data_IF_462413567172
#
_entry.id   IF_462413567172
#
_cell.length_a   1.000
_cell.length_b   1.000
_cell.length_c   1.000
_cell.angle_alpha   90.00
_cell.angle_beta   90.00
_cell.angle_gamma   90.00
#
_symmetry.space_group_name_H-M   'P 1'
#
loop_
_entity.id
_entity.type
_entity.pdbx_description
1 polymer ?
#
# COMPACT_ATOMS: atom_id res chain seq x y z
N UNK A 1 -4.44 -21.30 15.95
CA UNK A 1 -3.52 -20.19 16.62
C UNK A 1 -2.61 -20.23 15.21
N UNK A 2 -2.42 -18.87 14.71
CA UNK A 2 -1.48 -19.13 13.67
C UNK A 2 -0.34 -18.78 14.21
N UNK A 3 0.98 -19.26 14.01
CA UNK A 3 1.97 -18.57 13.89
C UNK A 3 2.76 -17.93 13.13
N UNK A 4 3.32 -16.49 12.75
CA UNK A 4 3.47 -15.65 12.14
C UNK A 4 5.27 -15.73 12.12
N UNK A 5 6.11 -15.88 11.18
CA UNK A 5 7.26 -16.32 11.02
C UNK A 5 7.91 -14.87 11.36
N UNK A 6 9.20 -14.70 11.98
CA UNK A 6 9.61 -13.38 12.62
C UNK A 6 10.23 -12.61 11.55
N UNK A 7 10.45 -13.35 10.43
CA UNK A 7 11.06 -12.62 8.89
C UNK A 7 9.81 -12.53 8.27
N UNK A 8 8.57 -12.19 8.49
CA UNK A 8 7.27 -12.04 7.35
C UNK A 8 7.81 -10.45 6.98
N UNK A 9 7.84 -9.53 7.66
CA UNK A 9 7.97 -8.79 6.60
C UNK A 9 9.45 -8.64 6.03
N UNK A 10 10.29 -9.02 5.73
CA UNK A 10 10.81 -9.35 4.71
C UNK A 10 10.48 -10.07 3.52
N UNK A 11 9.79 -11.46 3.49
CA UNK A 11 9.24 -12.21 2.86
C UNK A 11 8.45 -11.32 1.96
N UNK A 12 7.79 -10.66 2.85
CA UNK A 12 6.54 -9.29 2.23
C UNK A 12 7.04 -8.12 1.03
N UNK A 13 8.39 -7.64 1.69
CA UNK A 13 9.10 -7.10 0.68
C UNK A 13 9.56 -7.69 -0.42
N UNK A 14 10.25 -9.09 -0.21
CA UNK A 14 11.03 -9.19 -1.33
C UNK A 14 9.85 -9.93 -2.23
N UNK A 15 8.16 -10.63 -2.13
CA UNK A 15 7.70 -11.04 -3.15
C UNK A 15 6.98 -9.79 -3.36
N UNK A 16 6.63 -8.45 -2.65
CA UNK A 16 6.15 -7.35 -2.83
C UNK A 16 4.42 -6.99 -2.52
N UNK A 17 4.39 -7.84 -1.69
CA UNK A 17 2.66 -8.21 -1.03
C UNK A 17 2.77 -7.53 -0.17
N UNK A 18 1.60 -6.41 0.03
CA UNK A 18 1.58 -5.47 1.23
C UNK A 18 1.02 -5.88 2.23
N UNK A 19 0.43 -6.79 2.29
CA UNK A 19 -0.75 -7.34 3.58
C UNK A 19 -0.17 -8.54 3.59
N UNK A 20 -0.17 -9.34 5.02
CA UNK A 20 0.34 -10.41 5.43
C UNK A 20 -1.04 -11.53 4.92
N UNK A 21 -1.87 -11.04 4.97
CA UNK A 21 -3.22 -11.80 5.17
C UNK A 21 -4.21 -10.35 4.43
N UNK A 22 -4.66 -11.61 2.99
CA UNK A 22 -6.10 -10.46 2.80
C UNK A 22 -7.42 -11.12 2.61
N UNK A 23 -8.16 -10.56 2.71
CA UNK A 23 -9.75 -11.22 2.99
C UNK A 23 -9.77 -12.46 1.80
N UNK A 24 -10.55 -13.39 1.42
CA UNK A 24 -11.09 -13.81 0.60
C UNK A 24 -12.29 -13.98 0.45
N UNK A 25 -12.83 -13.52 -1.09
CA UNK A 25 -13.72 -13.07 -1.15
C UNK A 25 -14.14 -14.22 -1.82
N UNK A 26 -15.78 -14.72 -1.74
CA UNK A 26 -15.91 -16.09 -2.53
C UNK A 26 -16.33 -15.51 -3.80
N UNK A 27 -16.49 -16.10 -4.89
CA UNK A 27 -16.79 -15.80 -5.87
C UNK A 27 -18.58 -16.06 -6.38
N UNK A 28 -18.91 -15.07 -5.78
CA UNK A 28 -20.41 -14.59 -5.67
C UNK A 28 -20.06 -13.15 -6.43
N UNK A 29 -21.58 -13.48 -7.32
CA UNK A 29 -21.50 -12.33 -7.91
C UNK A 29 -22.82 -10.94 -7.10
N UNK A 30 -22.53 -9.95 -6.91
CA UNK A 30 -23.00 -8.65 -6.34
C UNK A 30 -23.84 -8.15 -7.24
N UNK A 31 -23.03 -7.58 -8.47
CA UNK A 31 -23.69 -6.93 -9.55
C UNK A 31 -23.23 -6.98 -10.14
N UNK A 32 -23.95 -7.15 -11.94
CA UNK A 32 -23.64 -7.45 -13.42
C UNK A 32 -23.82 -6.28 -14.02
N UNK A 33 -23.03 -5.49 -14.75
CA UNK A 33 -23.15 -4.31 -16.34
C UNK A 33 -23.92 -4.45 -16.95
N UNK A 34 -25.05 -3.43 -16.77
CA UNK A 34 -25.53 -3.77 -18.06
C UNK A 34 -25.55 -3.94 -19.53
N UNK A 35 -26.02 -4.55 -20.50
CA UNK A 35 -24.81 -4.55 -21.87
C UNK A 35 -23.33 -5.44 -21.50
N UNK A 36 -22.93 -5.70 -20.51
CA UNK A 36 -21.41 -6.59 -20.67
C UNK A 36 -21.69 -7.90 -21.01
N UNK A 37 -20.82 -8.55 -21.44
CA UNK A 37 -20.83 -9.82 -21.94
C UNK A 37 -21.99 -10.85 -20.57
N UNK A 38 -21.81 -10.63 -19.08
CA UNK A 38 -21.97 -11.41 -18.39
C UNK A 38 -23.90 -11.06 -18.30
N UNK A 39 -24.15 -9.46 -18.80
CA UNK A 39 -25.22 -9.12 -18.84
C UNK A 39 -26.08 -9.52 -20.00
N UNK A 40 -25.58 -9.91 -20.75
CA UNK A 40 -26.07 -10.29 -22.07
C UNK A 40 -26.03 -11.78 -22.09
N UNK A 41 -25.43 -12.20 -21.60
CA UNK A 41 -25.83 -13.73 -21.18
C UNK A 41 -26.65 -14.36 -20.27
N UNK A 42 -27.24 -13.49 -18.97
CA UNK A 42 -28.05 -13.94 -18.30
C UNK A 42 -27.61 -13.77 -17.43
N UNK A 43 -26.20 -13.78 -16.51
CA UNK A 43 -25.82 -13.29 -15.48
C UNK A 43 -26.30 -12.50 -14.85
N UNK A 44 -26.47 -13.12 -13.23
CA UNK A 44 -27.33 -12.50 -12.28
C UNK A 44 -26.81 -11.87 -10.95
N UNK A 45 -26.56 -11.39 -10.53
CA UNK A 45 -26.83 -10.79 -9.00
C UNK A 45 -27.35 -12.33 -7.75
N UNK A 46 -26.27 -12.22 -6.94
CA UNK A 46 -26.33 -13.90 -6.23
C UNK A 46 -25.71 -15.33 -7.06
N UNK A 47 -25.64 -15.33 -8.32
CA UNK A 47 -24.53 -16.57 -9.30
C UNK A 47 -23.27 -16.61 -8.42
N UNK A 48 -23.26 -17.74 -7.85
CA UNK A 48 -21.88 -17.93 -7.75
C UNK A 48 -21.17 -18.95 -8.40
N UNK A 49 -19.89 -18.82 -9.18
CA UNK A 49 -19.29 -19.22 -9.98
C UNK A 49 -18.29 -20.05 -9.35
N UNK A 50 -18.41 -21.54 -10.05
CA UNK A 50 -17.88 -22.68 -9.33
C UNK A 50 -16.57 -23.06 -10.84
N UNK A 51 -16.78 -23.12 -11.89
CA UNK A 51 -15.58 -23.56 -12.76
C UNK A 51 -15.62 -22.51 -13.86
N UNK A 52 -14.38 -22.17 -14.35
CA UNK A 52 -14.12 -21.61 -15.46
C UNK A 52 -13.19 -22.04 -16.31
N UNK A 53 -13.54 -22.54 -17.79
CA UNK A 53 -13.03 -23.60 -18.24
C UNK A 53 -12.42 -24.99 -17.77
N UNK A 54 -13.41 -25.59 -17.27
CA UNK A 54 -12.94 -26.88 -16.36
C UNK A 54 -12.36 -26.81 -14.95
N UNK A 55 -11.26 -25.33 -15.12
CA UNK A 55 -10.93 -25.06 -13.24
C UNK A 55 -11.86 -24.79 -12.45
N UNK A 56 -11.65 -25.51 -11.67
CA UNK A 56 -12.53 -25.41 -9.89
C UNK A 56 -11.97 -24.10 -9.55
N UNK A 57 -13.04 -22.87 -9.53
CA UNK A 57 -13.03 -21.45 -8.54
C UNK A 57 -13.59 -21.35 -7.32
N UNK A 58 -12.04 -21.72 -6.04
CA UNK A 58 -12.55 -21.71 -4.79
C UNK A 58 -13.20 -19.99 -4.67
N UNK A 59 -12.27 -18.91 -4.47
CA UNK A 59 -12.49 -17.42 -4.15
C UNK A 59 -12.54 -16.99 -5.96
N UNK A 60 -12.81 -15.63 -5.23
CA UNK A 60 -12.51 -14.37 -6.66
C UNK A 60 -11.07 -14.65 -7.07
N UNK A 61 -10.52 -14.75 -6.46
CA UNK A 61 -9.29 -14.61 -6.79
C UNK A 61 -8.51 -15.48 -7.51
N UNK A 62 -8.86 -16.28 -7.62
CA UNK A 62 -9.17 -17.84 -8.33
C UNK A 62 -9.63 -17.61 -9.85
N UNK A 63 -10.86 -16.77 -9.52
CA UNK A 63 -12.03 -16.50 -10.82
C UNK A 63 -10.89 -15.37 -11.48
N UNK A 64 -10.29 -14.50 -11.03
CA UNK A 64 -9.78 -13.32 -11.81
C UNK A 64 -8.43 -13.80 -12.15
N UNK A 65 -7.63 -14.76 -11.84
CA UNK A 65 -6.49 -15.59 -12.33
C UNK A 65 -6.76 -16.54 -13.42
N UNK A 66 -8.23 -16.63 -13.39
CA UNK A 66 -8.50 -17.88 -14.79
C UNK A 66 -8.87 -16.74 -15.59
N UNK A 67 -9.72 -15.80 -15.46
CA UNK A 67 -9.58 -14.77 -16.82
C UNK A 67 -8.49 -14.42 -17.64
N UNK A 68 -8.53 -14.21 -19.11
CA UNK A 68 -7.80 -13.94 -19.87
C UNK A 68 -7.93 -12.19 -19.84
N UNK A 69 -6.35 -11.82 -19.98
CA UNK A 69 -6.75 -9.96 -20.34
C UNK A 69 -7.08 -10.12 -22.02
N UNK A 70 -7.37 -10.96 -23.05
CA UNK A 70 -8.13 -10.86 -24.47
C UNK A 70 -9.15 -11.44 -24.39
N UNK A 71 -9.99 -11.15 -25.93
CA UNK A 71 -11.08 -11.67 -25.55
C UNK A 71 -11.06 -13.03 -26.16
N UNK A 72 -11.87 -13.97 -25.45
CA UNK A 72 -11.88 -15.19 -25.45
C UNK A 72 -13.24 -16.07 -25.63
N UNK A 73 -13.54 -16.97 -25.81
CA UNK A 73 -14.88 -17.85 -25.56
C UNK A 73 -14.42 -18.68 -24.49
N UNK A 74 -15.52 -18.45 -22.85
CA UNK A 74 -15.25 -18.96 -22.45
C UNK A 74 -15.99 -19.81 -21.74
N UNK A 75 -15.93 -21.07 -20.78
CA UNK A 75 -17.43 -21.42 -20.28
C UNK A 75 -17.42 -21.60 -19.18
N UNK A 76 -18.45 -21.48 -18.48
CA UNK A 76 -18.90 -21.08 -16.64
C UNK A 76 -19.64 -21.72 -16.47
N UNK A 77 -19.58 -22.36 -15.48
CA UNK A 77 -20.57 -23.19 -14.40
C UNK A 77 -20.85 -22.38 -13.39
N UNK A 78 -22.24 -22.06 -13.20
CA UNK A 78 -22.33 -21.09 -11.94
C UNK A 78 -23.45 -21.82 -10.79
N UNK A 79 -23.88 -22.04 -10.25
CA UNK A 79 -24.27 -22.26 -8.99
C UNK A 79 -25.98 -20.59 -8.79
N UNK A 80 -27.11 -21.07 -9.49
CA UNK A 80 -28.03 -20.47 -9.35
C UNK A 80 -29.19 -21.16 -8.45
N UNK A 81 -29.61 -20.71 -7.09
CA UNK A 81 -30.22 -21.13 -6.03
C UNK A 81 -30.15 -22.70 -6.15
N UNK A 82 -28.89 -23.36 -6.24
CA UNK A 82 -28.99 -24.78 -6.04
C UNK A 82 -28.86 -25.69 -7.03
N UNK A 83 -28.94 -24.96 -8.56
CA UNK A 83 -29.11 -25.39 -9.54
C UNK A 83 -27.58 -25.10 -10.62
N UNK A 84 -27.48 -26.29 -10.82
CA UNK A 84 -25.88 -25.47 -11.64
C UNK A 84 -26.49 -25.01 -13.10
N UNK A 85 -25.87 -24.08 -13.40
CA UNK A 85 -26.21 -23.83 -15.02
C UNK A 85 -25.01 -23.70 -15.37
N UNK A 86 -24.93 -24.04 -17.02
CA UNK A 86 -24.12 -23.94 -17.91
C UNK A 86 -23.48 -22.30 -19.01
N UNK A 87 -22.70 -21.96 -18.93
CA UNK A 87 -22.89 -20.44 -20.05
C UNK A 87 -21.74 -20.72 -20.91
N UNK A 88 -21.83 -20.49 -22.35
CA UNK A 88 -20.82 -20.35 -22.96
C UNK A 88 -20.55 -18.74 -23.55
N UNK A 89 -19.93 -17.80 -22.74
CA UNK A 89 -19.68 -16.26 -22.67
C UNK A 89 -18.32 -15.96 -23.54
N UNK A 90 -18.50 -14.80 -24.64
CA UNK A 90 -17.26 -14.28 -25.34
C UNK A 90 -16.83 -12.67 -24.28
N UNK A 91 -15.84 -13.08 -24.00
CA UNK A 91 -15.11 -12.08 -22.69
C UNK A 91 -15.26 -10.62 -23.54
N UNK A 92 -15.14 -9.51 -23.07
CA UNK A 92 -15.17 -8.13 -23.73
C UNK A 92 -13.58 -8.14 -24.49
N UNK A 93 -13.24 -6.94 -25.19
CA UNK A 93 -11.87 -7.00 -25.42
C UNK A 93 -11.12 -6.82 -24.58
N UNK A 94 -11.00 -6.38 -24.03
CA UNK A 94 -9.77 -6.65 -22.65
C UNK A 94 -10.38 -7.36 -21.68
N UNK A 95 -10.82 -8.58 -21.77
CA UNK A 95 -11.23 -9.90 -21.05
C UNK A 95 -11.99 -10.15 -20.00
N UNK A 96 -12.73 -8.97 -19.99
CA UNK A 96 -13.52 -8.88 -19.14
C UNK A 96 -15.14 -9.47 -19.07
N UNK A 97 -15.55 -9.76 -17.79
CA UNK A 97 -17.44 -10.29 -18.01
C UNK A 97 -18.05 -8.90 -17.61
N UNK A 98 -17.76 -7.81 -16.66
CA UNK A 98 -18.40 -6.90 -16.10
C UNK A 98 -19.33 -7.59 -15.71
N UNK A 99 -19.07 -8.07 -14.33
CA UNK A 99 -19.19 -8.82 -13.02
C UNK A 99 -18.49 -8.05 -11.73
N UNK A 100 -19.01 -7.86 -10.49
CA UNK A 100 -18.36 -7.33 -9.74
C UNK A 100 -18.87 -8.41 -8.23
N UNK A 101 -17.73 -8.53 -7.21
CA UNK A 101 -18.08 -9.94 -6.04
C UNK A 101 -18.55 -8.87 -5.49
N UNK A 102 -19.36 -10.12 -4.62
CA UNK A 102 -20.31 -9.37 -3.37
C UNK A 102 -19.18 -9.01 -2.18
N UNK A 103 -19.27 -8.16 -1.94
CA UNK A 103 -18.58 -7.94 -0.73
C UNK A 103 -19.03 -7.24 0.93
N UNK A 104 -20.13 -7.36 0.90
CA UNK A 104 -21.13 -7.34 2.34
C UNK A 104 -21.16 -8.65 3.11
N UNK A 105 -20.21 -9.34 3.16
CA UNK A 105 -19.71 -10.25 4.24
C UNK A 105 -18.57 -9.84 4.80
N UNK A 106 -18.11 -8.47 5.29
CA UNK A 106 -17.51 -7.74 6.14
C UNK A 106 -18.97 -6.58 6.67
N UNK A 107 -18.91 -7.04 8.26
CA UNK A 107 -19.71 -5.76 8.54
C UNK A 107 -18.82 -5.08 9.13
N UNK A 108 -18.22 -3.96 8.51
CA UNK A 108 -17.10 -2.91 8.77
C UNK A 108 -18.07 -1.65 10.06
N UNK A 109 -18.03 -1.96 11.04
CA UNK A 109 -18.17 -0.66 12.45
C UNK A 109 -17.33 0.43 11.96
N UNK A 110 -18.23 1.74 11.74
CA UNK A 110 -17.50 2.35 11.83
C UNK A 110 -17.36 3.05 13.73
N UNK A 111 -16.62 2.93 14.14
CA UNK A 111 -16.23 3.17 15.57
C UNK A 111 -15.79 5.18 15.31
N UNK A 112 -16.73 5.60 15.93
CA UNK A 112 -16.60 7.25 16.29
C UNK A 112 -16.18 7.52 17.39
N UNK A 113 -15.62 7.71 17.19
CA UNK A 113 -14.44 8.71 18.69
C UNK A 113 -14.89 10.05 19.34
N UNK A 114 -14.81 10.15 20.75
CA UNK A 114 -14.71 11.19 21.25
C UNK A 114 -13.78 12.59 20.59
N UNK A 115 -13.25 13.53 21.14
CA UNK A 115 -12.50 14.69 20.90
C UNK A 115 -11.24 13.85 21.75
N UNK A 116 -11.54 13.18 22.90
CA UNK A 116 -10.48 13.22 24.02
C UNK A 116 -9.72 11.99 23.21
N UNK A 117 -10.68 10.71 22.91
CA UNK A 117 -10.19 9.68 22.23
C UNK A 117 -9.78 9.44 21.13
N UNK A 118 -9.84 10.67 20.36
CA UNK A 118 -9.12 11.17 19.09
C UNK A 118 -7.99 11.34 19.40
N UNK A 119 -7.71 11.63 20.19
CA UNK A 119 -6.19 12.36 21.05
C UNK A 119 -5.05 11.21 21.41
N UNK A 120 -5.95 10.32 21.71
CA UNK A 120 -4.88 9.20 22.59
C UNK A 120 -5.11 8.13 21.51
N UNK A 121 -6.13 8.23 20.53
CA UNK A 121 -5.74 7.23 19.46
C UNK A 121 -4.93 7.32 18.64
N UNK A 122 -4.66 9.13 18.01
CA UNK A 122 -3.66 9.73 17.45
C UNK A 122 -2.42 9.71 17.91
N UNK A 123 -2.45 9.51 19.15
CA UNK A 123 -0.87 9.50 19.48
C UNK A 123 -0.41 7.73 19.71
N UNK A 124 -0.83 7.04 19.57
CA UNK A 124 -1.36 5.60 18.88
C UNK A 124 -0.32 5.18 18.29
N UNK A 125 -1.82 5.93 17.24
CA UNK A 125 -1.26 5.80 15.86
C UNK A 125 0.25 6.26 15.09
N UNK A 126 0.59 7.51 15.75
CA UNK A 126 1.41 7.94 15.47
C UNK A 126 2.87 7.19 15.60
N UNK A 127 2.94 6.62 17.14
CA UNK A 127 3.83 6.09 17.45
C UNK A 127 3.84 4.68 16.62
N UNK A 128 2.73 3.66 16.60
CA UNK A 128 3.04 2.59 15.80
C UNK A 128 3.68 2.89 13.80
N UNK A 129 2.83 4.20 13.56
CA UNK A 129 3.41 4.37 12.32
C UNK A 129 4.75 4.44 12.08
N UNK A 130 5.26 5.57 13.13
CA UNK A 130 6.59 5.67 13.03
C UNK A 130 7.69 4.86 12.96
N UNK A 131 7.28 3.41 14.17
CA UNK A 131 7.97 2.49 14.35
C UNK A 131 7.96 1.61 13.32
N UNK A 132 6.87 1.53 12.88
CA UNK A 132 6.75 0.68 11.25
C UNK A 132 7.73 1.44 9.97
N UNK A 133 7.36 2.92 10.06
CA UNK A 133 8.88 3.55 9.66
C UNK A 133 9.97 3.10 9.21
N UNK A 134 10.96 3.70 10.82
CA UNK A 134 11.74 2.99 11.48
C UNK A 134 12.59 1.14 10.53
N UNK A 135 11.76 0.74 10.79
CA UNK A 135 11.35 -0.84 10.76
C UNK A 135 11.83 -0.97 9.12
N UNK A 136 10.82 -0.54 8.25
CA UNK A 136 11.04 -0.09 6.83
C UNK A 136 12.79 0.52 6.86
N UNK A 137 12.63 1.27 6.99
CA UNK A 137 14.00 2.61 6.81
C UNK A 137 15.92 1.58 6.58
N UNK A 138 15.37 0.28 6.81
CA UNK A 138 16.72 -0.83 6.58
C UNK A 138 16.78 -0.76 5.26
N UNK A 139 15.28 -0.98 4.51
CA UNK A 139 15.34 -1.57 2.97
C UNK A 139 15.38 -0.83 2.27
N UNK A 140 15.85 0.82 2.45
CA UNK A 140 16.51 1.64 1.31
C UNK A 140 17.61 1.22 1.18
N UNK A 141 18.72 0.79 2.00
CA UNK A 141 19.41 0.23 1.70
C UNK A 141 19.74 -1.03 0.66
N UNK A 142 18.55 -1.63 0.21
CA UNK A 142 18.81 -2.61 -0.89
C UNK A 142 18.67 -2.37 -2.25
N UNK A 143 18.65 -2.83 -3.28
CA UNK A 143 18.62 -2.71 -4.26
C UNK A 143 17.03 -2.37 -4.92
N UNK A 144 16.20 -2.67 -4.51
CA UNK A 144 14.44 -3.31 -4.57
C UNK A 144 14.10 -1.90 -3.75
N UNK A 145 14.78 -1.71 -2.68
CA UNK A 145 13.90 -0.48 -2.10
C UNK A 145 14.65 0.52 -2.29
N UNK A 146 15.96 0.99 -2.98
CA UNK A 146 16.42 2.05 -3.50
C UNK A 146 15.59 2.87 -5.14
N UNK A 147 15.09 1.38 -5.59
CA UNK A 147 14.50 1.44 -6.54
C UNK A 147 13.17 1.88 -6.32
N UNK A 148 12.70 1.55 -5.20
CA UNK A 148 11.03 2.72 -5.07
C UNK A 148 11.19 3.48 -4.20
N UNK A 149 12.47 4.33 -3.99
CA UNK A 149 12.61 5.54 -3.63
C UNK A 149 11.88 6.65 -4.36
N UNK A 150 11.15 7.21 -3.89
CA UNK A 150 9.65 8.40 -4.87
C UNK A 150 10.17 10.05 -3.95
N UNK A 151 10.16 10.60 -5.41
CA UNK A 151 10.48 12.29 -4.65
C UNK A 151 9.22 12.87 -5.22
N UNK A 152 8.99 14.18 -5.47
CA UNK A 152 7.97 15.31 -4.97
C UNK A 152 6.65 14.26 -5.89
N UNK A 153 6.75 13.50 -6.96
CA UNK A 153 5.43 12.92 -7.85
C UNK A 153 4.90 11.97 -7.00
N UNK A 154 5.61 10.78 -5.88
CA UNK A 154 5.13 10.09 -5.03
C UNK A 154 4.88 10.50 -4.03
N UNK A 155 5.23 11.63 -3.64
CA UNK A 155 4.74 12.57 -2.50
C UNK A 155 2.99 13.44 -2.44
N UNK A 156 2.95 13.42 -4.00
CA UNK A 156 1.93 13.83 -4.47
C UNK A 156 0.79 12.91 -4.47
N UNK A 157 1.53 11.55 -5.11
CA UNK A 157 0.05 10.54 -4.73
C UNK A 157 -0.11 10.22 -3.69
N UNK A 158 0.49 10.55 -2.44
CA UNK A 158 -0.04 10.65 -0.84
C UNK A 158 -1.56 11.29 -0.54
N UNK A 159 -1.44 12.11 -1.72
CA UNK A 159 -2.79 12.52 -1.36
C UNK A 159 -4.11 12.37 -2.41
N UNK A 160 -5.33 12.19 -1.76
CA UNK A 160 -6.42 12.09 -2.41
C UNK A 160 -6.85 12.55 -3.79
N UNK A 161 -7.00 11.72 -4.71
CA UNK A 161 -7.26 12.73 -6.58
C UNK A 161 -8.89 13.27 -6.44
N UNK A 162 -9.14 13.08 -5.11
CA UNK A 162 -10.50 13.88 -4.89
C UNK A 162 -10.69 14.47 -3.96
N UNK A 163 -11.20 15.44 -3.92
CA UNK A 163 -11.11 16.41 -2.17
C UNK A 163 -11.74 15.47 -0.73
N UNK A 164 -10.86 15.02 -0.69
CA UNK A 164 -11.53 14.19 0.96
C UNK A 164 -10.28 14.82 2.86
N UNK A 165 -11.25 15.16 3.76
CA UNK A 165 -10.43 15.76 4.32
C UNK A 165 -9.92 14.59 5.74
N UNK A 166 -10.60 13.64 5.39
CA UNK A 166 -10.01 12.84 6.31
C UNK A 166 -8.37 11.81 5.48
N UNK A 167 -8.49 12.35 3.99
CA UNK A 167 -7.54 11.55 3.11
C UNK A 167 -5.92 12.57 3.47
N UNK A 168 -7.10 13.81 3.00
CA UNK A 168 -5.90 15.16 3.43
C UNK A 168 -5.00 15.16 4.93
N UNK A 169 -5.69 15.20 6.16
CA UNK A 169 -5.13 14.72 7.25
C UNK A 169 -4.55 13.59 7.71
N UNK A 170 -4.93 12.86 6.95
CA UNK A 170 -4.06 11.44 7.30
C UNK A 170 -2.41 11.44 6.49
N UNK A 171 -2.59 11.99 4.93
CA UNK A 171 -1.59 12.21 4.64
C UNK A 171 -0.56 13.01 5.40
N UNK A 172 -1.28 14.45 5.17
CA UNK A 172 -0.46 15.60 5.99
C UNK A 172 0.58 14.95 7.48
N UNK A 173 -0.41 13.94 8.23
CA UNK A 173 0.02 13.65 9.35
C UNK A 173 1.31 12.56 9.24
N UNK A 174 1.23 11.92 7.82
CA UNK A 174 2.02 10.52 7.77
C UNK A 174 3.48 11.48 7.04
N UNK A 175 3.52 12.50 6.30
CA UNK A 175 4.36 13.51 5.65
C UNK A 175 5.24 13.57 7.33
N UNK A 176 4.51 14.39 7.69
CA UNK A 176 5.30 15.32 8.99
C UNK A 176 5.69 14.13 10.42
N UNK A 177 5.64 13.14 10.07
CA UNK A 177 6.15 11.88 10.95
C UNK A 177 7.47 11.60 10.27
N UNK A 178 7.47 11.21 8.63
CA UNK A 178 8.09 10.80 8.12
C UNK A 178 9.35 12.15 8.18
N UNK A 179 8.95 13.33 8.10
CA UNK A 179 9.97 14.52 7.98
C UNK A 179 10.59 14.91 9.63
N UNK A 180 9.86 14.37 10.65
CA UNK A 180 10.17 14.44 12.02
C UNK A 180 11.48 13.55 12.23
N UNK A 181 11.67 12.01 11.50
CA UNK A 181 12.04 11.21 11.62
C UNK A 181 13.31 11.16 10.80
N UNK A 182 13.13 11.79 9.58
CA UNK A 182 14.47 12.09 9.07
C UNK A 182 15.13 13.65 9.41
N UNK A 183 14.68 14.33 9.95
CA UNK A 183 15.25 15.63 10.81
C UNK A 183 16.33 15.07 11.91
N UNK A 184 15.33 13.85 12.59
CA UNK A 184 16.31 13.33 13.62
C UNK A 184 17.71 12.49 13.25
N UNK A 185 17.65 12.07 11.76
CA UNK A 185 19.06 11.51 12.15
C UNK A 185 20.73 12.15 12.01
N UNK A 186 21.28 11.70 12.03
CA UNK A 186 22.62 12.29 12.34
C UNK A 186 23.15 12.96 11.53
N UNK A 187 22.21 13.26 10.03
CA UNK A 187 23.06 13.87 8.84
C UNK A 187 23.59 14.97 9.10
N UNK A 188 24.54 16.11 8.77
CA UNK A 188 24.85 17.30 8.80
C UNK A 188 23.97 17.73 7.51
N UNK A 189 23.52 19.11 7.74
CA UNK A 189 22.66 19.33 7.18
C UNK A 189 21.00 19.60 7.58
N UNK A 190 20.73 18.44 8.41
CA UNK A 190 19.87 18.45 9.03
C UNK A 190 19.87 18.53 10.35
N UNK A 191 18.78 18.57 11.26
CA UNK A 191 18.88 19.20 12.84
C UNK A 191 19.38 18.06 13.38
N UNK A 192 19.42 17.11 13.46
CA UNK A 192 20.04 16.05 13.72
C UNK A 192 21.48 15.89 14.03
N UNK A 193 22.29 16.52 12.97
CA UNK A 193 23.24 16.60 12.54
C UNK A 193 23.85 17.62 13.68
N UNK A 194 23.03 18.49 13.94
CA UNK A 194 24.15 19.96 14.74
C UNK A 194 23.57 19.19 16.20
N UNK A 195 22.55 18.67 16.29
CA UNK A 195 22.24 17.69 17.45
C UNK A 195 23.35 17.14 18.01
N UNK A 196 24.13 15.99 17.19
CA UNK A 196 25.20 15.58 17.14
C UNK A 196 26.49 16.12 17.64
N UNK A 197 26.69 17.54 16.99
CA UNK A 197 27.89 18.45 17.04
C UNK A 197 27.39 18.67 18.61
N UNK A 198 26.60 19.26 18.92
CA UNK A 198 26.39 19.89 20.58
C UNK A 198 26.76 18.61 21.72
N UNK A 199 26.29 17.48 21.41
CA UNK A 199 26.47 16.19 21.76
C UNK A 199 28.33 16.77 22.14
N UNK A 200 28.81 16.40 20.79
CA UNK A 200 30.23 16.30 21.01
C UNK A 200 31.00 17.40 21.95
N UNK A 201 30.46 18.64 21.51
CA UNK A 201 30.37 19.66 22.61
C UNK A 201 30.32 19.43 23.87
N UNK A 202 29.30 18.92 24.71
CA UNK A 202 28.96 18.38 25.83
C UNK A 202 30.29 17.76 26.62
N UNK A 203 30.19 16.49 25.59
CA UNK A 203 31.06 15.04 25.96
C UNK A 203 32.78 15.59 26.24
N UNK A 204 33.10 16.76 25.22
CA UNK A 204 34.19 16.55 24.78
C UNK A 204 34.97 18.21 26.08
N UNK A 205 33.79 19.22 25.98
CA UNK A 205 34.19 20.07 26.39
C UNK A 205 34.66 21.61 25.74
N UNK A 206 34.75 20.94 23.97
CA UNK A 206 35.12 21.38 23.04
C UNK A 206 34.52 22.08 21.85
N UNK A 207 34.51 23.28 21.58
CA UNK A 207 33.54 23.17 19.73
C UNK A 207 34.56 22.09 18.70
N UNK A 208 33.40 21.91 17.91
CA UNK A 208 34.47 21.74 16.50
C UNK A 208 34.80 22.34 16.33
N UNK A 209 35.60 22.17 15.33
CA UNK A 209 36.31 23.69 14.04
C UNK A 209 35.34 23.98 13.07
N UNK A 210 34.95 24.80 12.81
CA UNK A 210 34.23 25.89 12.30
C UNK A 210 34.73 25.78 10.79
N UNK A 211 35.82 25.18 10.35
CA UNK A 211 36.38 24.55 9.51
C UNK A 211 35.33 23.34 8.93
N UNK A 212 35.60 22.64 10.01
CA UNK A 212 34.62 20.93 9.62
C UNK A 212 33.28 20.93 9.80
N UNK A 213 32.73 22.05 10.69
CA UNK A 213 31.33 22.15 10.55
C UNK A 213 30.70 22.61 9.32
N UNK A 214 31.61 23.39 8.55
CA UNK A 214 31.41 23.95 7.01
C UNK A 214 31.18 22.89 6.16
N UNK A 215 32.72 22.14 6.30
CA UNK A 215 32.72 21.13 5.26
C UNK A 215 31.81 20.02 5.34
N UNK A 216 31.15 19.26 6.36
CA UNK A 216 30.52 18.52 6.91
C UNK A 216 28.97 19.23 6.51
N UNK A 217 28.52 20.31 6.77
CA UNK A 217 27.08 20.90 6.23
C UNK A 217 27.30 20.79 4.73
N UNK A 218 28.33 21.45 4.13
CA UNK A 218 28.28 20.98 2.80
C UNK A 218 28.06 19.66 1.81
N UNK A 219 28.70 18.73 2.76
CA UNK A 219 28.94 16.92 2.48
C UNK A 219 27.79 16.55 2.69
N UNK A 220 26.87 16.88 3.70
CA UNK A 220 25.07 16.59 3.92
C UNK A 220 24.05 17.22 3.09
N UNK A 221 24.37 18.69 2.60
CA UNK A 221 23.71 19.19 1.19
C UNK A 221 24.24 18.57 0.24
N UNK A 222 25.21 17.96 -0.36
CA UNK A 222 25.32 17.74 -1.38
C UNK A 222 24.40 16.47 -1.43
N UNK A 223 24.48 14.93 -0.25
CA UNK A 223 24.47 13.91 0.10
C UNK A 223 22.68 14.25 -0.02
N UNK A 224 22.17 14.92 0.18
CA UNK A 224 20.34 14.95 0.35
C UNK A 224 20.27 15.58 -1.18
N UNK A 225 20.53 16.56 -1.84
CA UNK A 225 20.66 17.31 -3.35
C UNK A 225 20.80 15.95 -4.20
N UNK A 226 21.73 14.81 -4.23
CA UNK A 226 21.98 13.97 -4.52
C UNK A 226 20.61 12.75 -4.80
N UNK A 227 20.33 12.76 -3.11
CA UNK A 227 19.39 11.73 -2.98
C UNK A 227 17.90 12.71 -3.41
N UNK A 228 17.37 13.62 -3.25
CA UNK A 228 16.40 14.14 -3.89
C UNK A 228 16.34 13.95 -5.59
N UNK A 229 17.90 14.30 -6.44
CA UNK A 229 17.60 14.17 -7.79
C UNK A 229 17.94 12.77 -8.06
N UNK A 230 18.16 11.86 -7.54
CA UNK A 230 17.73 10.32 -7.32
C UNK A 230 16.25 9.93 -7.39
N UNK A 231 15.79 10.57 -6.63
CA UNK A 231 14.31 9.88 -6.39
C UNK A 231 13.29 10.83 -7.06
N UNK A 232 13.67 11.69 -7.43
CA UNK A 232 12.64 12.74 -8.36
C UNK A 232 13.15 11.86 -10.21
N UNK A 233 14.25 11.18 -9.98
CA UNK A 233 14.63 10.41 -11.53
C UNK A 233 14.08 9.58 -11.72
N UNK A 234 13.75 9.12 -10.30
CA UNK A 234 12.43 7.63 -10.46
C UNK A 234 11.31 7.11 -10.13
N UNK A 235 10.68 8.61 -10.31
CA UNK A 235 9.37 9.08 -10.20
C UNK A 235 8.66 9.04 -11.81
#
# INVERSE_FOLDING_TARGET
TISIPKNIGNRMFESGEMFPFSPVFPAILDSVVPGSPAGLNGLKPGDKILYVNDTNIADWDDFKENMSEESKKIKLVIDRNNKSLNFEIVTSENGTLGVYPKSDFFNFKLETLGFGESIIEGFDYGYWTLRDYIAQFKYIFTTKGASQLGGFGAIGNMFPSQWNWKGFWSSTALISIILAFMNILPIPALDGGHVMFLFYEIITGRKPNDKFLEYAQMFGFFLLLSLVLYANGND
#
